data_IF_418813055497
#
_entry.id   IF_418813055497
#
_cell.length_a   1.000
_cell.length_b   1.000
_cell.length_c   1.000
_cell.angle_alpha   90.00
_cell.angle_beta   90.00
_cell.angle_gamma   90.00
#
_symmetry.space_group_name_H-M   'P 1'
#
loop_
_entity.id
_entity.type
_entity.pdbx_description
1 polymer ?
#
# COMPACT_ATOMS: atom_id res chain seq x y z
N UNK A 1 -7.52 29.27 -55.53
CA UNK A 1 -6.41 29.11 -54.97
C UNK A 1 -7.17 28.53 -53.55
N UNK A 2 -6.90 27.39 -53.18
CA UNK A 2 -6.76 26.80 -52.15
C UNK A 2 -5.78 27.34 -51.11
N UNK A 3 -5.80 27.68 -50.01
CA UNK A 3 -4.82 27.43 -48.99
C UNK A 3 -5.08 26.21 -48.51
N UNK A 4 -3.53 25.72 -48.46
CA UNK A 4 -3.13 24.70 -47.31
C UNK A 4 -3.02 24.78 -46.22
N UNK A 5 -3.75 24.55 -45.50
CA UNK A 5 -3.76 24.35 -44.15
C UNK A 5 -2.43 23.86 -43.50
N UNK A 6 -1.66 24.31 -42.99
CA UNK A 6 -0.53 23.59 -42.54
C UNK A 6 -0.93 23.22 -41.26
N UNK A 7 -1.29 22.17 -40.98
CA UNK A 7 -1.19 21.28 -39.85
C UNK A 7 -0.04 20.81 -39.39
N UNK A 8 0.38 21.77 -38.44
CA UNK A 8 1.22 21.48 -37.33
C UNK A 8 1.08 20.30 -36.69
N UNK A 9 1.94 19.24 -37.21
CA UNK A 9 2.16 18.02 -36.06
C UNK A 9 2.34 18.17 -34.83
N UNK A 10 1.59 18.49 -33.87
CA UNK A 10 1.74 18.60 -32.71
C UNK A 10 2.55 17.41 -32.00
N UNK A 11 3.69 17.30 -32.34
CA UNK A 11 4.54 15.58 -31.60
C UNK A 11 3.80 15.29 -30.27
N UNK A 12 3.14 14.35 -29.95
CA UNK A 12 2.98 14.20 -28.75
C UNK A 12 4.14 14.46 -27.41
N UNK A 13 3.80 15.36 -26.44
CA UNK A 13 5.04 14.91 -25.47
C UNK A 13 5.28 13.79 -25.20
N UNK A 14 6.23 13.82 -24.41
CA UNK A 14 7.63 12.92 -24.51
C UNK A 14 8.93 13.33 -23.17
N UNK A 15 9.14 12.09 -22.32
CA UNK A 15 9.96 12.28 -21.63
C UNK A 15 11.17 11.49 -21.67
N UNK A 16 12.43 11.91 -21.25
CA UNK A 16 13.55 10.64 -21.56
C UNK A 16 13.91 9.99 -19.79
N UNK A 17 14.15 9.44 -20.48
CA UNK A 17 14.27 7.87 -19.06
C UNK A 17 15.74 7.52 -18.66
N UNK A 18 16.41 8.30 -19.53
CA UNK A 18 18.14 8.15 -19.66
C UNK A 18 18.54 6.83 -20.02
N UNK A 19 17.55 6.22 -20.75
CA UNK A 19 17.91 5.28 -22.47
C UNK A 19 17.28 5.29 -23.25
N UNK A 20 15.67 6.04 -23.18
CA UNK A 20 15.06 6.36 -24.89
C UNK A 20 14.01 7.07 -24.17
N UNK A 21 13.61 8.02 -25.49
CA UNK A 21 12.09 8.80 -25.06
C UNK A 21 11.37 8.02 -25.09
N UNK A 22 10.11 8.50 -24.05
CA UNK A 22 8.83 7.73 -23.53
C UNK A 22 7.86 8.55 -24.16
N UNK A 23 6.93 8.20 -24.86
CA UNK A 23 5.39 8.87 -24.75
C UNK A 23 4.57 8.82 -23.03
N UNK A 24 3.57 9.63 -23.12
CA UNK A 24 2.98 9.63 -21.63
C UNK A 24 2.55 8.48 -21.24
N UNK A 25 1.53 8.06 -22.23
CA UNK A 25 1.12 6.50 -22.38
C UNK A 25 2.38 5.30 -22.25
N UNK A 26 3.50 5.41 -22.21
CA UNK A 26 3.99 4.29 -21.63
C UNK A 26 4.86 4.57 -20.54
N UNK A 27 4.74 5.87 -19.92
CA UNK A 27 5.20 6.03 -18.66
C UNK A 27 4.36 5.92 -17.75
N UNK A 28 2.86 6.12 -18.28
CA UNK A 28 1.56 5.89 -17.26
C UNK A 28 1.61 4.41 -17.40
N UNK A 29 1.67 3.56 -18.68
CA UNK A 29 1.80 2.06 -18.81
C UNK A 29 2.75 1.38 -17.25
N UNK A 30 3.72 2.06 -16.87
CA UNK A 30 4.81 1.59 -16.11
C UNK A 30 4.23 2.00 -14.47
N UNK A 31 3.40 2.44 -14.30
CA UNK A 31 2.41 2.76 -13.01
C UNK A 31 2.10 1.21 -12.30
N UNK A 32 2.83 1.14 -11.04
CA UNK A 32 2.52 -0.39 -10.37
C UNK A 32 1.15 -0.60 -10.29
N UNK A 33 0.42 -1.18 -10.27
CA UNK A 33 -0.80 -2.17 -9.52
C UNK A 33 -0.52 -2.59 -8.65
N UNK A 34 -2.01 -3.02 -7.95
CA UNK A 34 -2.22 -3.58 -6.66
C UNK A 34 -1.43 -4.67 -6.52
N UNK A 35 -1.17 -5.35 -7.92
CA UNK A 35 -0.31 -6.90 -7.64
C UNK A 35 1.42 -6.57 -7.49
N UNK A 36 1.74 -5.24 -7.51
CA UNK A 36 3.02 -5.06 -6.95
C UNK A 36 3.05 -4.47 -6.23
N UNK A 37 2.01 -3.37 -5.65
CA UNK A 37 1.84 -2.80 -4.20
C UNK A 37 1.18 -3.87 -3.31
N UNK A 38 0.21 -4.58 -3.20
CA UNK A 38 -0.70 -5.23 -2.02
C UNK A 38 0.63 -6.45 -1.59
N UNK A 39 2.00 -6.55 -1.85
CA UNK A 39 3.02 -7.64 -1.63
C UNK A 39 3.72 -6.87 -0.49
N UNK A 40 4.31 -5.51 -1.18
CA UNK A 40 4.22 -4.80 0.07
C UNK A 40 3.84 -4.13 0.99
N UNK A 41 2.62 -3.90 1.03
CA UNK A 41 1.65 -3.86 2.08
C UNK A 41 1.73 -4.60 2.89
N UNK A 42 1.85 -6.24 2.33
CA UNK A 42 1.78 -7.61 3.20
C UNK A 42 3.09 -7.18 3.99
N UNK A 43 4.62 -7.38 3.84
CA UNK A 43 5.76 -6.89 4.04
C UNK A 43 5.90 -6.10 5.42
N UNK A 44 4.79 -5.00 4.90
CA UNK A 44 4.77 -3.97 5.76
C UNK A 44 4.01 -4.27 6.93
N UNK A 45 2.90 -5.20 6.96
CA UNK A 45 2.07 -5.12 7.90
C UNK A 45 2.69 -6.34 8.58
N UNK A 46 3.32 -7.66 8.18
CA UNK A 46 4.03 -8.19 9.13
C UNK A 46 5.06 -7.77 9.89
N UNK A 47 6.15 -6.35 9.92
CA UNK A 47 6.95 -5.62 10.08
C UNK A 47 6.24 -4.82 11.56
N UNK A 48 4.59 -4.78 10.84
CA UNK A 48 4.29 -3.94 12.35
C UNK A 48 3.99 -5.16 13.34
N UNK A 49 3.66 -5.89 13.31
CA UNK A 49 3.47 -7.20 14.34
C UNK A 49 4.56 -7.49 14.83
N UNK A 50 5.77 -7.67 14.68
CA UNK A 50 7.24 -7.77 15.75
C UNK A 50 7.69 -6.20 15.67
N UNK A 51 7.44 -5.58 15.31
CA UNK A 51 7.65 -4.06 15.88
C UNK A 51 6.87 -3.82 16.83
N UNK A 52 5.63 -3.83 17.20
CA UNK A 52 4.92 -3.61 18.13
C UNK A 52 5.15 -5.11 19.75
N UNK A 53 5.70 -5.92 18.91
CA UNK A 53 5.88 -6.65 20.11
C UNK A 53 6.94 -7.03 20.80
N UNK A 54 8.03 -5.97 19.91
CA UNK A 54 9.41 -5.65 20.56
C UNK A 54 8.99 -4.22 21.51
N UNK A 55 8.24 -3.91 21.49
CA UNK A 55 7.67 -2.26 21.97
C UNK A 55 8.40 -1.29 21.37
N UNK A 56 8.74 -1.67 20.01
CA UNK A 56 9.42 -0.45 19.17
C UNK A 56 7.95 0.13 18.35
N UNK A 57 7.37 0.93 19.07
CA UNK A 57 6.20 1.73 18.77
C UNK A 57 6.25 2.91 18.09
N UNK A 58 7.35 3.21 17.28
CA UNK A 58 7.99 4.15 16.57
C UNK A 58 8.19 3.38 15.19
N UNK A 59 8.03 2.47 15.01
CA UNK A 59 8.67 1.67 13.57
C UNK A 59 7.48 0.81 13.43
N UNK A 60 6.82 0.38 14.27
CA UNK A 60 5.27 -0.10 14.26
C UNK A 60 5.05 1.04 13.51
N UNK A 61 4.21 2.33 14.17
CA UNK A 61 3.43 3.05 13.46
C UNK A 61 3.90 3.43 12.07
N UNK A 62 5.58 3.95 11.78
CA UNK A 62 6.03 4.29 11.02
C UNK A 62 5.25 2.71 9.63
N UNK A 63 5.25 1.64 10.04
CA UNK A 63 5.36 0.74 9.33
C UNK A 63 3.32 0.55 8.57
N UNK A 64 3.08 0.91 9.78
CA UNK A 64 1.39 1.19 9.46
C UNK A 64 1.49 2.02 8.06
N UNK A 65 1.84 3.40 8.71
CA UNK A 65 1.39 4.62 7.70
C UNK A 65 2.26 4.37 6.17
N UNK A 66 3.10 3.71 6.09
CA UNK A 66 3.82 3.53 5.01
C UNK A 66 2.71 2.18 4.57
N UNK A 67 2.61 1.07 4.89
CA UNK A 67 1.14 0.47 4.03
C UNK A 67 -0.08 1.61 3.97
N UNK A 68 -0.46 2.41 4.45
CA UNK A 68 -1.44 3.22 4.19
C UNK A 68 -1.20 3.53 2.93
N UNK A 69 -0.01 4.76 2.51
CA UNK A 69 0.78 5.21 1.45
C UNK A 69 1.00 4.22 0.09
N UNK A 70 1.00 3.03 0.18
CA UNK A 70 1.04 2.22 -0.72
C UNK A 70 -0.52 1.63 -1.25
N UNK A 71 -1.10 1.85 -0.36
CA UNK A 71 -2.88 1.38 0.00
C UNK A 71 -3.21 2.21 -1.35
N UNK A 72 -3.22 3.82 -0.80
CA UNK A 72 -3.39 5.21 -1.50
C UNK A 72 -3.09 5.11 -2.50
N UNK A 73 -1.53 4.81 -3.26
CA UNK A 73 -0.94 4.66 -4.19
C UNK A 73 -1.53 4.45 -5.63
N UNK A 74 -2.19 2.49 -4.86
CA UNK A 74 -2.96 1.60 -5.48
C UNK A 74 -4.16 2.21 -5.94
N UNK A 75 -4.94 3.23 -5.05
CA UNK A 75 -6.06 3.68 -5.75
C UNK A 75 -6.07 4.55 -6.76
N UNK A 76 -5.08 5.45 -6.85
CA UNK A 76 -4.73 6.41 -8.23
C UNK A 76 -4.66 5.28 -9.41
N UNK A 77 -4.52 4.56 -9.20
CA UNK A 77 -4.12 3.57 -10.85
C UNK A 77 -5.58 2.60 -11.24
N UNK A 78 -5.94 2.13 -9.58
CA UNK A 78 -7.19 1.28 -9.58
C UNK A 78 -8.45 1.95 -8.41
N UNK A 79 -9.14 2.90 -9.32
CA UNK A 79 -10.12 3.79 -8.40
C UNK A 79 -11.55 2.75 -8.25
N UNK A 80 -11.46 1.63 -8.37
CA UNK A 80 -12.64 0.64 -8.33
C UNK A 80 -12.56 0.33 -6.47
N UNK A 81 -10.92 0.29 -6.35
CA UNK A 81 -11.08 -0.17 -5.11
C UNK A 81 -10.95 0.96 -3.99
N UNK A 82 -11.21 2.38 -4.03
CA UNK A 82 -10.89 3.44 -3.48
C UNK A 82 -11.78 3.32 -1.73
N UNK A 83 -13.31 3.26 -2.38
CA UNK A 83 -14.16 2.94 -1.00
C UNK A 83 -13.75 2.66 0.02
N UNK A 84 -13.48 0.82 -0.91
CA UNK A 84 -13.41 -0.20 -0.04
C UNK A 84 -12.01 0.50 0.64
N UNK A 85 -11.02 0.50 -0.15
CA UNK A 85 -9.20 0.89 1.06
C UNK A 85 -9.88 1.88 1.93
N UNK A 86 -10.51 2.90 1.53
CA UNK A 86 -10.67 4.27 2.47
C UNK A 86 -11.23 3.53 3.82
N UNK A 87 -12.37 2.78 3.30
CA UNK A 87 -13.31 2.06 4.58
C UNK A 87 -12.21 1.55 5.77
N UNK A 88 -11.30 0.52 4.96
CA UNK A 88 -10.09 -0.13 5.50
C UNK A 88 -9.62 0.73 6.66
N UNK A 89 -9.27 1.17 5.81
CA UNK A 89 -7.77 2.61 6.53
C UNK A 89 -9.00 3.23 7.99
N UNK A 90 -10.00 3.75 7.99
CA UNK A 90 -10.42 4.75 8.69
C UNK A 90 -11.10 3.62 9.91
N UNK A 91 -12.19 2.04 9.19
CA UNK A 91 -12.59 1.24 10.15
C UNK A 91 -11.84 0.21 11.16
N UNK A 92 -10.77 -0.35 10.41
CA UNK A 92 -9.67 -1.14 10.62
C UNK A 92 -8.59 -0.79 10.93
N UNK A 93 -7.86 -0.10 10.69
CA UNK A 93 -6.06 0.55 10.31
C UNK A 93 -6.54 1.80 11.53
N UNK A 94 -7.87 2.52 11.77
CA UNK A 94 -7.70 3.21 13.43
C UNK A 94 -7.29 2.61 14.23
N UNK A 95 -8.29 1.45 15.23
CA UNK A 95 -8.05 1.33 15.83
C UNK A 95 -6.58 0.26 16.14
N UNK A 96 -5.98 -0.13 15.32
CA UNK A 96 -4.53 -0.09 15.04
C UNK A 96 -3.51 0.83 15.39
N UNK A 97 -3.73 2.18 14.58
CA UNK A 97 -3.03 2.74 15.36
C UNK A 97 -3.38 4.11 17.04
N UNK A 98 -4.51 3.81 17.11
CA UNK A 98 -4.86 4.39 18.06
C UNK A 98 -4.21 3.64 19.60
N UNK A 99 -4.00 2.25 19.23
CA UNK A 99 -3.68 1.43 20.10
C UNK A 99 -1.93 1.15 20.01
N UNK A 100 -1.28 1.52 19.08
CA UNK A 100 0.00 1.83 18.77
C UNK A 100 0.54 3.06 19.49
N UNK A 101 -0.48 4.75 19.49
CA UNK A 101 0.09 5.34 20.06
C UNK A 101 -0.19 5.29 21.25
N UNK A 102 -1.02 4.67 21.84
CA UNK A 102 -1.43 4.22 23.23
C UNK A 102 -0.47 3.69 23.90
N UNK A 103 0.54 2.55 23.14
CA UNK A 103 1.77 1.91 23.69
C UNK A 103 1.07 0.60 24.32
N UNK A 104 0.12 0.55 23.73
CA UNK A 104 -0.85 -0.86 24.40
C UNK A 104 -0.81 -2.44 23.67
N UNK A 105 -0.32 -3.02 23.37
CA UNK A 105 0.13 -4.10 22.83
C UNK A 105 -1.23 -5.37 22.60
N UNK A 106 -1.85 -5.25 23.68
CA UNK A 106 -3.36 -6.03 23.88
C UNK A 106 -4.39 -5.89 23.28
N UNK A 107 -4.30 -4.33 22.85
CA UNK A 107 -5.45 -3.83 22.34
C UNK A 107 -4.97 -4.21 20.93
N UNK A 108 -3.53 -3.94 20.65
CA UNK A 108 -2.77 -3.77 19.41
C UNK A 108 -3.15 -4.99 18.45
N UNK A 109 -2.97 -6.06 19.35
CA UNK A 109 -3.13 -7.38 18.39
C UNK A 109 -4.42 -7.96 18.52
N UNK A 110 -5.02 -7.33 19.10
CA UNK A 110 -6.75 -7.43 18.65
C UNK A 110 -6.82 -7.08 17.84
N UNK A 111 -6.42 -5.80 17.74
CA UNK A 111 -6.73 -4.82 16.14
C UNK A 111 -6.31 -5.36 15.02
N UNK A 112 -4.67 -5.72 14.93
CA UNK A 112 -4.35 -6.51 14.21
C UNK A 112 -4.69 -7.88 13.84
N UNK A 113 -5.74 -8.55 14.65
CA UNK A 113 -5.58 -9.63 13.62
C UNK A 113 -7.79 -9.63 13.51
N UNK A 114 -8.02 -8.64 13.99
CA UNK A 114 -9.61 -7.78 13.34
C UNK A 114 -8.99 -7.40 11.81
N UNK A 115 -8.14 -6.62 11.43
CA UNK A 115 -8.09 -5.98 10.75
C UNK A 115 -7.51 -6.88 9.65
N UNK A 116 -6.33 -7.71 9.67
CA UNK A 116 -6.67 -9.07 9.26
C UNK A 116 -7.74 -9.47 8.18
N UNK A 117 -8.18 -10.00 9.78
CA UNK A 117 -9.13 -10.89 8.50
C UNK A 117 -10.23 -9.96 8.30
N UNK A 118 -10.42 -9.02 8.38
CA UNK A 118 -11.34 -7.77 7.39
C UNK A 118 -10.60 -7.56 5.93
N UNK A 119 -9.30 -7.50 5.80
CA UNK A 119 -8.37 -7.65 4.81
C UNK A 119 -9.07 -8.64 3.79
N UNK A 120 -8.65 -9.45 4.05
CA UNK A 120 -8.69 -10.93 3.53
C UNK A 120 -10.25 -11.17 3.69
N UNK A 121 -11.65 -11.09 4.20
CA UNK A 121 -13.23 -10.45 3.57
C UNK A 121 -13.28 -9.84 2.42
N UNK A 122 -12.36 -8.59 2.72
CA UNK A 122 -12.15 -7.72 0.90
C UNK A 122 -11.97 -8.28 -0.17
N UNK A 123 -10.61 -9.31 0.25
CA UNK A 123 -10.19 -10.03 -0.56
C UNK A 123 -11.37 -11.21 -1.45
N UNK A 124 -12.32 -11.59 -0.66
CA UNK A 124 -13.71 -12.20 -1.07
C UNK A 124 -14.59 -11.89 -1.91
N UNK A 125 -14.84 -10.43 -0.93
CA UNK A 125 -15.49 -9.74 -1.62
C UNK A 125 -15.56 -9.19 -3.31
N UNK A 126 -14.09 -9.03 -3.12
CA UNK A 126 -13.81 -8.77 -4.59
C UNK A 126 -13.34 -9.70 -5.87
N UNK A 127 -13.95 -11.02 -5.34
CA UNK A 127 -13.62 -12.26 -6.23
C UNK A 127 -11.95 -12.65 -5.92
N UNK A 128 -11.53 -12.56 -4.94
CA UNK A 128 -9.69 -12.50 -4.90
C UNK A 128 -9.87 -13.53 -3.71
N UNK A 129 -10.47 -14.52 -3.62
CA UNK A 129 -10.51 -14.98 -1.89
C UNK A 129 -9.80 -15.68 -1.80
N UNK A 130 -8.74 -16.53 -3.18
CA UNK A 130 -7.37 -16.81 -3.34
C UNK A 130 -6.09 -16.58 -2.68
N UNK A 131 -6.56 -15.22 -2.20
CA UNK A 131 -5.25 -14.52 -1.63
C UNK A 131 -6.06 -14.38 -0.39
N UNK A 132 -5.11 -15.05 0.17
CA UNK A 132 -5.15 -14.61 1.82
C UNK A 132 -3.80 -14.60 2.82
N UNK A 133 -3.63 -13.38 3.24
CA UNK A 133 -2.74 -13.18 3.61
C UNK A 133 -2.85 -13.30 5.22
N UNK A 134 -1.65 -14.16 6.19
CA UNK A 134 -1.28 -14.45 7.14
C UNK A 134 0.18 -14.29 7.71
N UNK A 135 0.00 -13.78 9.09
CA UNK A 135 0.86 -13.19 9.72
C UNK A 135 1.93 -14.74 10.15
N UNK A 136 3.43 -14.33 9.35
CA UNK A 136 4.59 -15.09 9.51
C UNK A 136 4.55 -15.92 11.13
N UNK A 137 5.04 -16.47 11.87
CA UNK A 137 4.82 -17.19 12.57
C UNK A 137 6.74 -16.95 13.35
N UNK A 138 7.39 -16.18 12.52
CA UNK A 138 8.80 -15.20 12.85
C UNK A 138 8.77 -13.89 12.83
N UNK A 139 9.81 -13.36 13.02
CA UNK A 139 10.20 -11.63 12.58
C UNK A 139 10.92 -11.83 11.17
N UNK A 140 10.33 -10.51 10.87
CA UNK A 140 11.54 -10.52 9.31
C UNK A 140 13.02 -10.15 9.36
N UNK A 141 13.68 -11.37 8.69
CA UNK A 141 14.93 -11.78 9.62
C UNK A 141 15.87 -10.52 8.83
N UNK A 142 15.55 -9.39 7.80
CA UNK A 142 15.85 -8.06 7.03
C UNK A 142 15.81 -7.13 8.39
N UNK A 143 14.78 -7.38 9.11
CA UNK A 143 14.80 -5.97 10.03
C UNK A 143 14.92 -6.29 11.28
N UNK A 144 15.99 -5.41 12.13
CA UNK A 144 16.36 -5.30 13.34
C UNK A 144 15.41 -4.56 14.13
N UNK A 145 14.39 -5.14 15.13
CA UNK A 145 13.10 -4.48 15.86
C UNK A 145 13.42 -4.03 17.13
N UNK A 146 14.72 -3.58 17.25
CA UNK A 146 15.29 -3.36 18.91
C UNK A 146 15.12 -1.92 18.51
N UNK A 147 14.25 -1.47 19.73
CA UNK A 147 13.82 -0.30 19.89
C UNK A 147 15.35 0.74 20.05
N UNK A 148 14.99 2.12 19.40
CA UNK A 148 16.22 3.09 19.36
C UNK A 148 15.62 4.26 19.60
N UNK A 149 16.25 5.23 20.62
CA UNK A 149 15.88 6.35 20.61
C UNK A 149 16.57 7.16 19.12
#
# INVERSE_FOLDING_TARGET
>A
MAQEQNKTEQTAPTGFNGHKDMTLDEMASLHPGLAILMPMVGTRWWNVFYAAKESNWQLATFQVREAISLMNKGVQTRPRYAEAIAEFIDKDLGPVLAALNNKDFVAFEKAFHTATDRANEYHEEFKKGYLVWKLPDHPNPQVDFTPRD
#
